data_IF_696825322832
#
_entry.id   IF_696825322832
#
_cell.length_a   1.000
_cell.length_b   1.000
_cell.length_c   1.000
_cell.angle_alpha   90.00
_cell.angle_beta   90.00
_cell.angle_gamma   90.00
#
_symmetry.space_group_name_H-M   'P 1'
#
loop_
_entity.id
_entity.type
_entity.pdbx_description
1 polymer ?
#
# COMPACT_ATOMS: atom_id res chain seq x y z
N UNK A 1 -7.92 -2.34 -22.60
CA UNK A 1 -7.23 -2.26 -21.51
C UNK A 1 -6.41 -0.97 -21.52
N UNK A 2 -6.18 -0.40 -21.19
CA UNK A 2 -5.18 0.87 -20.64
C UNK A 2 -4.31 0.14 -20.10
N UNK A 3 -3.06 0.66 -19.92
CA UNK A 3 -1.81 0.61 -19.07
C UNK A 3 -1.29 2.26 -18.72
N UNK A 4 0.01 2.10 -17.53
CA UNK A 4 0.80 3.01 -17.22
C UNK A 4 1.85 2.11 -16.29
N UNK A 5 3.20 2.03 -17.16
CA UNK A 5 4.41 1.23 -16.08
C UNK A 5 5.31 2.11 -15.52
N UNK A 6 5.43 1.65 -14.35
CA UNK A 6 6.47 2.49 -13.43
C UNK A 6 7.56 1.66 -13.00
N UNK A 7 8.59 1.63 -13.71
CA UNK A 7 9.95 1.21 -13.29
C UNK A 7 10.44 1.46 -12.04
N UNK A 8 11.13 0.61 -11.67
CA UNK A 8 11.84 0.68 -10.13
C UNK A 8 12.48 1.86 -10.09
N UNK A 9 13.21 2.31 -10.87
CA UNK A 9 14.39 3.09 -11.11
C UNK A 9 13.98 4.61 -11.36
N UNK A 10 12.86 4.64 -12.07
CA UNK A 10 12.52 5.78 -12.69
C UNK A 10 11.26 6.24 -11.07
N UNK A 11 11.28 6.09 -9.87
CA UNK A 11 10.68 6.33 -8.85
C UNK A 11 11.67 8.01 -8.07
N UNK A 12 10.72 8.27 -8.13
CA UNK A 12 11.15 9.56 -6.75
C UNK A 12 11.72 8.98 -5.82
N UNK A 13 13.57 9.10 -5.69
CA UNK A 13 14.40 9.08 -4.60
C UNK A 13 14.29 10.35 -3.71
N UNK A 14 14.43 10.06 -2.46
CA UNK A 14 14.37 11.32 -1.53
C UNK A 14 15.14 10.55 -0.33
N UNK A 15 15.78 11.18 0.14
CA UNK A 15 17.14 10.86 1.37
C UNK A 15 17.73 12.34 2.25
N UNK A 16 16.90 11.54 3.89
CA UNK A 16 17.66 12.55 4.38
C UNK A 16 18.19 12.83 5.40
N UNK A 17 19.26 11.64 5.09
CA UNK A 17 20.34 10.11 5.83
C UNK A 17 19.27 9.54 7.02
N UNK A 18 18.15 9.84 7.32
CA UNK A 18 17.20 9.01 7.95
C UNK A 18 16.55 8.19 7.67
N UNK A 19 15.84 8.84 6.59
CA UNK A 19 14.99 7.92 5.58
C UNK A 19 15.56 8.01 4.02
N UNK A 20 15.34 6.64 3.56
CA UNK A 20 15.18 6.82 2.51
C UNK A 20 14.27 6.05 1.76
N UNK A 21 13.70 7.21 0.65
CA UNK A 21 11.94 7.12 0.42
C UNK A 21 12.28 6.65 -1.05
N UNK A 22 11.20 5.97 -1.74
CA UNK A 22 10.89 5.38 -3.11
C UNK A 22 9.73 5.76 -3.44
N UNK A 23 9.07 7.17 -4.03
CA UNK A 23 7.96 7.78 -4.22
C UNK A 23 8.11 7.14 -5.45
N UNK A 24 6.30 6.02 -5.58
CA UNK A 24 5.92 6.08 -7.24
C UNK A 24 5.02 7.29 -7.79
N UNK A 25 4.70 8.21 -6.89
CA UNK A 25 3.58 9.41 -7.01
C UNK A 25 4.73 10.69 -6.54
N UNK A 26 4.27 12.02 -7.05
CA UNK A 26 4.42 13.02 -6.57
C UNK A 26 4.07 12.98 -5.34
N UNK A 27 5.54 13.49 -4.15
CA UNK A 27 5.06 13.24 -3.09
C UNK A 27 5.97 14.05 -2.54
N UNK A 28 6.18 15.23 -1.64
CA UNK A 28 7.38 16.23 -1.00
C UNK A 28 7.73 17.00 -1.68
N UNK A 29 8.65 16.90 -1.91
CA UNK A 29 9.74 17.49 -2.55
C UNK A 29 10.11 16.85 -4.16
N UNK A 30 9.27 15.72 -4.39
CA UNK A 30 9.39 15.25 -5.94
C UNK A 30 8.09 15.24 -6.58
N UNK A 31 8.01 16.48 -7.29
CA UNK A 31 6.85 16.11 -8.57
C UNK A 31 7.44 15.65 -10.09
N UNK A 32 6.53 15.12 -10.12
CA UNK A 32 6.23 15.01 -11.28
C UNK A 32 5.14 14.95 -12.27
N UNK A 33 4.52 15.89 -13.09
CA UNK A 33 3.09 15.91 -13.25
C UNK A 33 2.47 14.68 -14.17
N UNK A 34 3.48 13.69 -15.07
CA UNK A 34 2.63 12.54 -15.01
C UNK A 34 2.81 11.36 -14.26
N UNK A 35 3.15 11.26 -13.03
CA UNK A 35 3.06 10.38 -11.87
C UNK A 35 2.29 11.17 -10.60
N UNK A 36 1.08 11.88 -10.45
CA UNK A 36 0.30 12.62 -9.45
C UNK A 36 -0.15 11.31 -8.64
N UNK A 37 -1.13 10.46 -9.61
CA UNK A 37 -2.11 8.99 -8.84
C UNK A 37 -2.18 8.34 -9.58
N UNK A 38 -2.82 7.34 -9.43
CA UNK A 38 -3.23 6.02 -9.74
C UNK A 38 -4.75 6.12 -9.40
N UNK A 39 -5.90 6.71 -10.34
CA UNK A 39 -7.10 7.39 -9.47
C UNK A 39 -7.40 7.33 -7.85
N UNK A 40 -8.39 6.93 -7.29
CA UNK A 40 -7.67 7.10 -5.89
C UNK A 40 -6.58 6.58 -5.48
N UNK A 41 -5.58 6.33 -5.37
CA UNK A 41 -4.11 5.92 -4.83
C UNK A 41 -3.57 7.00 -4.98
N UNK A 42 -3.40 7.94 -4.08
CA UNK A 42 -2.46 8.81 -4.32
C UNK A 42 -0.93 9.09 -3.66
N UNK A 43 -0.81 7.75 -2.88
CA UNK A 43 0.70 7.86 -2.23
C UNK A 43 0.91 6.22 -2.07
N UNK A 44 2.04 5.76 -2.87
CA UNK A 44 2.71 4.66 -2.51
C UNK A 44 3.91 4.83 -2.79
N UNK A 45 4.57 5.03 -1.37
CA UNK A 45 6.30 4.66 -1.06
C UNK A 45 6.54 3.70 -0.45
N UNK A 46 7.90 3.35 -0.77
CA UNK A 46 8.41 2.31 -0.02
C UNK A 46 9.90 3.00 0.63
N UNK A 47 9.33 2.93 1.80
CA UNK A 47 10.26 3.59 3.13
C UNK A 47 11.22 2.33 3.61
N UNK A 48 12.24 3.34 3.90
CA UNK A 48 12.99 2.78 5.06
C UNK A 48 13.85 3.47 5.98
N UNK A 49 13.34 3.82 6.68
CA UNK A 49 13.51 4.61 8.16
C UNK A 49 14.77 3.71 8.86
N UNK A 50 16.20 5.03 8.97
CA UNK A 50 16.64 4.61 10.87
C UNK A 50 16.55 3.98 11.91
N UNK A 51 17.39 3.38 12.60
CA UNK A 51 17.05 2.81 13.77
C UNK A 51 16.91 4.40 14.94
N UNK A 52 15.53 4.24 15.69
CA UNK A 52 15.01 5.58 16.79
C UNK A 52 14.28 6.41 15.60
N UNK A 53 14.62 6.66 14.69
CA UNK A 53 14.47 7.57 13.97
C UNK A 53 12.91 7.71 13.11
N UNK A 54 12.24 8.86 12.27
CA UNK A 54 10.50 8.98 12.24
C UNK A 54 10.10 10.21 11.87
N UNK A 55 8.85 9.89 11.97
CA UNK A 55 7.90 11.06 11.21
C UNK A 55 7.38 12.13 12.72
N UNK A 56 7.93 13.26 12.74
CA UNK A 56 7.15 13.78 14.43
C UNK A 56 5.68 14.04 14.26
N UNK A 57 4.91 13.87 14.79
CA UNK A 57 3.81 14.72 15.06
C UNK A 57 3.09 15.33 13.98
N UNK A 58 2.47 15.04 12.79
CA UNK A 58 1.73 16.01 11.97
C UNK A 58 0.35 15.47 11.22
N UNK A 59 -0.24 16.42 10.65
CA UNK A 59 -1.72 16.08 10.59
C UNK A 59 -2.30 15.28 9.63
N UNK A 60 -3.34 14.68 9.29
CA UNK A 60 -3.75 14.37 8.00
C UNK A 60 -5.39 14.44 8.65
N UNK A 61 -6.16 15.05 7.13
CA UNK A 61 -7.33 15.06 7.32
C UNK A 61 -7.99 14.27 5.81
N UNK A 62 -8.91 13.83 5.88
CA UNK A 62 -9.99 13.00 4.59
C UNK A 62 -9.07 12.35 3.70
N UNK A 63 -8.28 11.35 4.21
CA UNK A 63 -7.45 10.64 3.91
C UNK A 63 -7.40 8.96 4.50
N UNK A 64 -7.16 8.04 3.97
CA UNK A 64 -7.17 6.81 3.90
C UNK A 64 -6.05 6.15 4.19
N UNK A 65 -4.75 6.17 5.18
CA UNK A 65 -3.52 6.00 5.36
C UNK A 65 -3.60 4.20 5.71
N UNK A 66 -2.52 3.38 4.92
CA UNK A 66 -2.73 2.24 5.42
C UNK A 66 -0.46 2.30 5.27
N UNK A 67 -0.45 1.17 6.48
CA UNK A 67 1.04 0.75 6.42
C UNK A 67 1.05 -0.48 6.97
N UNK A 68 1.69 -0.99 5.98
CA UNK A 68 2.25 -2.59 5.58
C UNK A 68 4.06 -2.78 6.09
N UNK A 69 4.02 -2.90 7.28
CA UNK A 69 5.21 -3.10 7.54
C UNK A 69 6.08 -4.35 6.92
N UNK A 70 7.44 -4.49 6.09
CA UNK A 70 8.10 -5.27 5.75
C UNK A 70 9.61 -5.99 6.64
N UNK A 71 9.88 -4.97 7.31
CA UNK A 71 11.04 -5.59 8.10
C UNK A 71 11.02 -4.64 8.73
N UNK A 72 11.39 -5.03 10.52
CA UNK A 72 11.46 -4.33 11.80
C UNK A 72 10.24 -3.95 12.28
N UNK A 73 10.23 -2.85 12.72
CA UNK A 73 8.54 -2.52 13.14
C UNK A 73 8.70 -0.82 13.92
N UNK A 74 7.34 -0.50 13.58
CA UNK A 74 7.09 0.72 13.66
C UNK A 74 6.28 1.10 14.70
N UNK A 75 6.68 2.00 15.68
CA UNK A 75 5.96 2.27 16.44
C UNK A 75 5.03 4.01 15.80
N UNK A 76 3.56 3.67 16.80
CA UNK A 76 2.72 4.49 15.77
C UNK A 76 1.69 5.26 17.66
N UNK A 77 1.79 6.34 17.22
CA UNK A 77 0.92 7.69 18.47
C UNK A 77 -0.30 8.27 17.74
N UNK A 78 -1.30 8.43 18.30
CA UNK A 78 -2.17 9.40 17.61
C UNK A 78 -2.98 9.99 18.47
N UNK A 79 -3.55 11.49 18.06
CA UNK A 79 -4.16 12.47 18.42
C UNK A 79 -5.92 11.94 19.02
N UNK A 80 -5.94 10.92 19.50
CA UNK A 80 -7.30 9.96 19.72
C UNK A 80 -6.79 9.63 21.04
N UNK A 81 -5.61 8.69 21.02
CA UNK A 81 -5.23 8.29 22.00
C UNK A 81 -4.40 7.11 21.58
N UNK A 82 -4.47 6.25 20.49
CA UNK A 82 -3.97 5.09 20.66
C UNK A 82 -2.50 4.95 20.24
N UNK A 83 -2.25 4.07 20.63
CA UNK A 83 -0.77 4.22 20.58
C UNK A 83 -0.42 2.06 20.24
N UNK A 84 0.55 1.87 19.20
CA UNK A 84 0.54 0.72 18.85
C UNK A 84 2.80 0.39 18.31
N UNK A 85 2.77 -0.89 18.24
CA UNK A 85 3.68 -1.49 17.69
C UNK A 85 3.03 -2.29 16.51
N UNK A 86 3.66 -1.56 15.37
CA UNK A 86 3.07 -2.76 13.86
C UNK A 86 4.60 -2.96 13.37
N UNK A 87 4.46 -4.36 13.40
CA UNK A 87 5.58 -5.42 13.30
C UNK A 87 5.65 -5.84 11.92
N UNK A 88 6.54 -6.67 11.42
CA UNK A 88 6.71 -7.37 10.23
C UNK A 88 5.75 -8.20 10.19
N UNK A 89 4.77 -8.22 8.71
CA UNK A 89 3.55 -8.68 8.41
C UNK A 89 2.44 -8.19 9.17
N UNK A 90 2.44 -7.17 9.93
CA UNK A 90 0.90 -6.26 10.67
C UNK A 90 0.65 -5.53 8.99
N UNK A 91 -0.23 -5.46 8.66
CA UNK A 91 -0.88 -3.71 8.68
C UNK A 91 -1.90 -3.13 9.32
N UNK A 92 -1.46 -1.96 9.24
CA UNK A 92 -1.79 -0.38 9.75
C UNK A 92 -3.08 0.52 8.80
N UNK A 93 -4.22 1.16 9.81
CA UNK A 93 -5.22 1.61 8.32
C UNK A 93 -5.69 2.99 9.57
N UNK A 94 -5.33 4.08 9.10
CA UNK A 94 -5.94 4.61 9.77
C UNK A 94 -6.94 5.74 8.70
N UNK A 95 -8.47 5.69 9.21
CA UNK A 95 -8.93 7.03 8.63
C UNK A 95 -8.70 8.44 9.12
N UNK A 96 -8.18 9.05 8.19
CA UNK A 96 -8.01 10.48 9.07
C UNK A 96 -9.40 11.40 9.09
N UNK A 97 -10.46 11.13 8.23
CA UNK A 97 -11.85 11.90 8.52
C UNK A 97 -11.33 13.15 8.77
N UNK A 98 -12.47 13.89 9.77
CA UNK A 98 -12.20 15.42 10.04
C UNK A 98 -10.72 15.45 10.59
N UNK A 99 -10.43 14.73 10.55
CA UNK A 99 -8.97 15.30 11.10
C UNK A 99 -8.07 14.80 12.28
N UNK A 100 -6.88 13.81 11.92
CA UNK A 100 -6.05 13.46 13.14
C UNK A 100 -4.82 13.69 13.04
N UNK A 101 -4.13 13.85 14.39
CA UNK A 101 -2.51 13.94 14.16
C UNK A 101 -1.24 12.37 14.58
N UNK A 102 -0.85 12.21 13.77
CA UNK A 102 0.00 11.19 14.43
C UNK A 102 1.81 11.22 14.15
N UNK A 103 2.23 10.27 14.97
CA UNK A 103 3.56 10.12 14.85
C UNK A 103 3.70 8.42 14.73
N UNK A 104 5.06 8.29 13.50
CA UNK A 104 5.76 7.39 13.07
C UNK A 104 6.72 7.03 13.28
N UNK A 105 7.47 6.12 14.55
CA UNK A 105 9.01 6.16 14.61
C UNK A 105 8.91 4.67 14.73
N UNK A 106 10.67 4.44 13.76
CA UNK A 106 11.42 3.10 14.27
C UNK A 106 11.59 2.98 15.33
N UNK A 107 10.85 1.74 15.77
CA UNK A 107 10.96 1.30 17.75
C UNK A 107 12.03 0.36 17.91
N UNK A 108 13.07 0.43 16.66
CA UNK A 108 14.38 -0.27 17.08
C UNK A 108 15.27 0.67 17.04
N UNK A 109 16.25 0.67 18.07
CA UNK A 109 17.43 1.20 18.20
C UNK A 109 18.62 1.05 17.47
N UNK A 110 18.43 -0.24 16.84
CA UNK A 110 19.90 -0.75 15.75
C UNK A 110 19.47 -1.17 15.10
N UNK A 111 18.52 -1.43 14.28
CA UNK A 111 17.77 -1.94 12.99
C UNK A 111 17.24 -1.27 12.27
N UNK A 112 17.52 -0.61 11.23
CA UNK A 112 16.40 0.12 9.84
C UNK A 112 14.86 -0.75 10.11
N UNK A 113 13.96 0.20 10.25
CA UNK A 113 12.50 -0.18 9.25
C UNK A 113 12.37 -0.38 8.19
N UNK A 114 11.59 -1.05 7.39
CA UNK A 114 11.30 -0.80 6.09
C UNK A 114 9.80 -1.08 6.03
N UNK A 115 8.77 -0.51 5.15
CA UNK A 115 7.62 -0.19 5.04
C UNK A 115 6.82 0.49 3.74
N UNK A 116 5.74 -0.25 3.22
CA UNK A 116 4.80 0.57 2.48
C UNK A 116 4.11 1.37 3.25
N UNK A 117 3.67 2.88 2.27
CA UNK A 117 3.18 3.53 3.08
C UNK A 117 1.83 3.68 1.45
N UNK A 118 0.55 3.54 2.24
CA UNK A 118 -0.63 4.08 0.99
C UNK A 118 -1.29 4.71 1.40
N UNK A 119 -1.44 5.85 0.81
CA UNK A 119 -2.51 6.89 0.89
C UNK A 119 -3.71 6.72 -0.31
N UNK A 120 -4.82 6.79 0.03
CA UNK A 120 -6.45 6.53 -0.97
C UNK A 120 -7.17 7.90 -0.46
N UNK A 121 -7.28 8.36 -1.37
CA UNK A 121 -8.42 9.67 -0.79
C UNK A 121 -10.09 8.90 -0.82
N UNK A 122 -10.40 9.63 0.11
CA UNK A 122 -11.19 8.81 1.03
C UNK A 122 -12.44 9.48 0.01
N UNK A 123 -13.67 8.44 -0.07
CA UNK A 123 -15.11 8.89 -0.82
C UNK A 123 -15.73 9.29 -0.02
N UNK A 124 -15.89 9.50 1.51
CA UNK A 124 -16.59 10.25 2.69
C UNK A 124 -15.49 10.95 3.37
N UNK A 125 -15.71 12.16 2.82
CA UNK A 125 -15.56 13.68 3.58
C UNK A 125 -15.44 13.71 5.52
N UNK A 126 -14.82 14.16 6.14
CA UNK A 126 -15.22 14.31 7.67
C UNK A 126 -15.80 13.24 8.26
N UNK A 127 -15.22 11.96 7.92
CA UNK A 127 -15.90 10.80 9.04
C UNK A 127 -15.43 10.93 9.77
N UNK A 128 -15.60 10.36 11.09
CA UNK A 128 -14.81 9.93 12.53
C UNK A 128 -13.71 9.40 12.53
N UNK A 129 -12.84 9.94 12.48
CA UNK A 129 -11.07 9.52 12.36
C UNK A 129 -11.30 7.69 13.13
N UNK A 130 -10.61 7.03 12.67
CA UNK A 130 -10.39 5.23 13.14
C UNK A 130 -9.24 4.86 13.21
N UNK A 131 -8.61 4.18 13.54
CA UNK A 131 -7.36 3.56 13.54
C UNK A 131 -7.90 1.62 13.66
N UNK A 132 -6.81 1.11 13.19
CA UNK A 132 -7.04 -0.62 13.30
C UNK A 132 -5.44 -0.52 12.61
N UNK A 133 -5.40 -1.99 13.50
CA UNK A 133 -4.22 -3.02 13.16
C UNK A 133 -4.48 -4.15 13.18
N UNK A 134 -3.59 -5.11 12.81
CA UNK A 134 -4.40 -6.25 12.27
C UNK A 134 -2.67 -7.31 11.70
N UNK A 135 -2.54 -8.78 11.95
CA UNK A 135 -1.61 -9.49 11.19
C UNK A 135 -2.52 -9.78 10.03
N UNK A 136 -1.54 -10.00 8.95
CA UNK A 136 -1.98 -10.55 7.61
C UNK A 136 -1.44 -11.52 7.63
N UNK A 137 -0.87 -12.41 8.23
CA UNK A 137 -0.26 -13.83 7.98
C UNK A 137 -1.71 -14.79 8.13
N UNK A 138 -2.75 -14.67 8.86
CA UNK A 138 -3.54 -15.53 9.11
C UNK A 138 -4.60 -15.20 7.65
N UNK A 139 -4.43 -14.71 6.87
CA UNK A 139 -5.57 -14.08 6.30
C UNK A 139 -4.58 -14.71 4.64
N UNK A 140 -3.36 -14.80 4.25
CA UNK A 140 -2.64 -15.51 3.06
C UNK A 140 -2.33 -17.08 3.23
N UNK A 141 -3.16 -17.57 1.79
CA UNK A 141 -2.72 -18.56 1.29
C UNK A 141 -2.17 -18.74 0.40
N UNK A 142 -0.64 -19.79 0.38
CA UNK A 142 0.62 -19.83 -0.27
C UNK A 142 -0.20 -20.08 -1.69
N UNK A 143 0.30 -19.09 -2.69
CA UNK A 143 0.17 -19.30 -4.16
C UNK A 143 -1.22 -18.67 -4.67
N UNK A 144 -1.93 -17.96 -3.80
CA UNK A 144 -2.91 -16.95 -3.83
C UNK A 144 -3.23 -15.46 -3.67
N UNK A 145 -3.85 -14.94 -4.10
CA UNK A 145 -3.52 -13.55 -3.50
C UNK A 145 -5.12 -13.48 -2.46
N UNK A 146 -4.65 -13.00 -1.32
CA UNK A 146 -5.75 -12.35 -0.21
C UNK A 146 -6.31 -11.09 0.20
N UNK A 147 -7.56 -10.67 0.01
CA UNK A 147 -7.74 -9.47 -0.14
C UNK A 147 -7.36 -8.87 1.64
N UNK A 148 -6.75 -7.95 2.11
CA UNK A 148 -6.18 -7.57 3.15
C UNK A 148 -6.52 -6.08 3.96
N UNK A 149 -7.05 -5.20 2.53
CA UNK A 149 -7.99 -4.32 2.79
C UNK A 149 -9.71 -4.28 2.08
N UNK A 150 -10.54 -4.12 2.49
CA UNK A 150 -11.86 -3.46 1.87
C UNK A 150 -12.50 -2.39 2.23
N UNK A 151 -13.66 -1.96 1.40
CA UNK A 151 -14.66 -0.97 1.46
C UNK A 151 -15.49 -1.24 2.65
N UNK A 152 -15.59 -0.39 3.41
CA UNK A 152 -16.76 -0.20 4.66
C UNK A 152 -17.53 -1.15 4.82
N UNK A 153 -18.49 -1.12 3.44
CA UNK A 153 -20.03 -1.72 2.87
C UNK A 153 -19.63 -2.98 2.91
N UNK A 154 -18.66 -4.05 2.95
CA UNK A 154 -18.52 -5.04 2.69
C UNK A 154 -17.46 -6.33 4.05
N UNK A 155 -17.25 -5.19 4.37
CA UNK A 155 -16.15 -5.36 5.44
C UNK A 155 -16.73 -6.41 6.73
N UNK A 156 -16.42 -7.63 7.44
CA UNK A 156 -17.31 -8.61 8.34
C UNK A 156 -16.68 -7.89 9.70
N UNK A 157 -16.67 -8.38 10.44
CA UNK A 157 -16.42 -8.11 12.11
C UNK A 157 -14.92 -8.10 12.12
N UNK A 158 -14.29 -8.76 11.99
CA UNK A 158 -12.75 -8.47 11.84
C UNK A 158 -11.99 -8.54 10.56
N UNK A 159 -12.73 -7.93 9.60
CA UNK A 159 -11.46 -7.38 8.48
C UNK A 159 -11.58 -5.74 8.32
N UNK A 160 -9.92 -5.66 7.82
CA UNK A 160 -9.79 -4.41 7.83
C UNK A 160 -10.44 -3.19 6.32
N UNK A 161 -10.92 -2.32 6.81
CA UNK A 161 -11.54 -2.03 5.80
C UNK A 161 -11.42 -0.13 5.84
N UNK A 162 -11.54 0.53 4.65
CA UNK A 162 -11.59 1.91 4.35
C UNK A 162 -13.33 2.50 4.08
N UNK A 163 -12.96 3.93 3.59
CA UNK A 163 -14.16 4.74 3.38
C UNK A 163 -13.71 5.03 2.15
N UNK A 164 -13.54 4.17 1.20
CA UNK A 164 -13.26 3.51 -0.08
C UNK A 164 -13.40 2.49 -0.82
N UNK A 165 -14.14 2.86 -2.40
CA UNK A 165 -14.28 1.70 -2.81
C UNK A 165 -13.24 0.80 -3.40
N UNK A 166 -12.15 0.38 -2.48
CA UNK A 166 -10.50 0.09 -3.23
C UNK A 166 -10.83 -1.48 -2.08
N UNK A 167 -9.63 -1.74 -2.71
CA UNK A 167 -9.63 -3.22 -2.10
C UNK A 167 -7.61 -3.39 -2.57
N UNK A 168 -7.00 -3.67 -1.41
CA UNK A 168 -5.85 -3.65 -1.44
C UNK A 168 -5.55 -5.88 -0.96
N UNK A 169 -5.05 -6.25 -1.97
CA UNK A 169 -4.60 -7.63 -1.89
C UNK A 169 -2.69 -8.00 -1.84
N UNK A 170 -2.80 -8.99 -1.42
CA UNK A 170 -1.73 -9.64 -1.51
C UNK A 170 -1.10 -11.42 -1.70
N UNK A 171 -0.48 -11.55 -2.24
CA UNK A 171 -0.11 -12.57 -2.24
C UNK A 171 1.31 -13.48 -2.29
N UNK A 172 1.51 -14.15 -1.91
CA UNK A 172 2.77 -14.85 -1.49
C UNK A 172 2.84 -16.08 -2.64
N UNK A 173 3.93 -16.02 -3.57
CA UNK A 173 3.83 -17.12 -4.61
C UNK A 173 4.96 -18.01 -4.19
N UNK A 174 5.16 -19.58 -3.45
CA UNK A 174 6.02 -20.21 -3.66
C UNK A 174 6.78 -21.10 -4.47
N UNK A 175 5.20 -21.11 -5.50
CA UNK A 175 5.77 -21.92 -6.77
C UNK A 175 5.34 -21.44 -7.81
N UNK A 176 5.72 -21.13 -9.33
CA UNK A 176 4.88 -20.92 -10.27
C UNK A 176 3.75 -21.19 -10.40
N UNK A 177 3.28 -20.10 -11.05
CA UNK A 177 1.82 -19.84 -10.88
C UNK A 177 1.06 -19.04 -12.18
N UNK A 178 -0.10 -19.66 -12.80
CA UNK A 178 -0.75 -18.64 -13.46
C UNK A 178 -2.11 -18.41 -12.44
N UNK A 179 -2.08 -17.40 -12.71
CA UNK A 179 -3.78 -16.94 -11.88
C UNK A 179 -4.59 -15.45 -12.87
N UNK A 180 -5.90 -15.41 -12.38
CA UNK A 180 -6.12 -14.34 -13.08
C UNK A 180 -6.92 -13.39 -12.02
N UNK A 181 -6.79 -12.33 -12.25
CA UNK A 181 -7.38 -11.38 -11.04
C UNK A 181 -8.71 -10.10 -11.34
N UNK A 182 -9.34 -10.94 -11.09
CA UNK A 182 -10.88 -10.66 -11.47
C UNK A 182 -11.44 -8.90 -10.89
N UNK A 183 -11.55 -8.05 -11.39
CA UNK A 183 -11.82 -6.70 -10.59
C UNK A 183 -12.97 -7.04 -9.80
N UNK A 184 -13.03 -6.35 -8.30
CA UNK A 184 -14.17 -6.35 -7.67
C UNK A 184 -15.08 -5.18 -7.56
N UNK A 185 -14.78 -3.92 -8.47
CA UNK A 185 -15.71 -3.12 -8.98
C UNK A 185 -15.47 -2.71 -10.21
N UNK A 186 -16.53 -2.76 -11.42
CA UNK A 186 -16.55 -2.60 -13.02
C UNK A 186 -15.79 -1.39 -13.20
N UNK A 187 -15.62 -0.53 -12.48
CA UNK A 187 -15.26 0.64 -12.67
C UNK A 187 -13.85 1.51 -12.52
N UNK A 188 -13.14 0.09 -11.56
CA UNK A 188 -11.88 0.13 -10.71
C UNK A 188 -10.93 0.41 -12.00
N UNK A 189 -9.52 0.59 -11.60
CA UNK A 189 -8.51 0.07 -12.21
C UNK A 189 -7.18 -0.51 -10.76
N UNK A 190 -6.31 -1.03 -11.79
CA UNK A 190 -5.58 -1.91 -10.48
C UNK A 190 -4.69 -1.85 -10.66
N UNK A 191 -3.45 -1.07 -9.23
CA UNK A 191 -2.50 -1.19 -9.42
C UNK A 191 -1.61 -2.33 -9.11
N UNK A 192 -0.50 -2.99 -9.79
CA UNK A 192 0.13 -4.35 -9.19
C UNK A 192 1.47 -3.66 -8.95
N UNK A 193 1.91 -4.09 -8.16
CA UNK A 193 3.55 -3.81 -7.78
C UNK A 193 4.31 -5.40 -7.37
N UNK A 194 5.39 -5.21 -7.61
CA UNK A 194 6.19 -6.68 -7.64
C UNK A 194 6.80 -6.48 -6.21
N UNK A 195 6.83 -6.87 -5.14
CA UNK A 195 7.44 -7.09 -3.76
C UNK A 195 8.75 -7.62 -4.37
N UNK A 196 8.59 -8.83 -4.46
CA UNK A 196 9.99 -9.58 -4.60
C UNK A 196 9.82 -10.48 -5.86
N UNK A 197 10.41 -11.26 -6.41
CA UNK A 197 10.59 -12.00 -7.61
C UNK A 197 10.43 -11.40 -8.98
N UNK A 198 9.47 -11.61 -9.79
CA UNK A 198 8.92 -11.20 -11.11
C UNK A 198 7.57 -11.75 -11.48
N UNK A 199 7.08 -10.76 -11.95
CA UNK A 199 5.41 -11.14 -12.90
C UNK A 199 5.75 -10.95 -14.26
N UNK A 200 4.72 -11.74 -15.32
CA UNK A 200 4.43 -10.92 -16.72
C UNK A 200 2.55 -10.61 -16.71
N UNK A 201 2.45 -9.58 -17.04
CA UNK A 201 1.10 -9.06 -16.99
C UNK A 201 0.90 -8.16 -18.04
N UNK A 202 -0.09 -8.07 -18.88
CA UNK A 202 -0.40 -7.60 -20.06
C UNK A 202 1.14 -7.16 -20.98
N UNK A 203 1.61 -8.28 -21.43
CA UNK A 203 2.93 -8.60 -21.98
C UNK A 203 4.39 -7.68 -21.18
N UNK A 204 3.78 -7.51 -20.64
CA UNK A 204 5.28 -6.62 -19.40
C UNK A 204 5.55 -7.76 -18.86
N UNK A 205 7.00 -8.20 -18.64
CA UNK A 205 7.71 -8.30 -17.71
C UNK A 205 8.43 -7.27 -16.66
N UNK A 206 7.45 -7.89 -15.29
CA UNK A 206 8.03 -6.63 -14.05
C UNK A 206 8.55 -7.56 -13.35
N UNK A 207 10.07 -7.07 -12.56
CA UNK A 207 10.59 -6.94 -11.44
C UNK A 207 10.53 -6.58 -10.28
N UNK A 208 11.38 -6.89 -9.32
CA UNK A 208 11.70 -6.36 -7.97
C UNK A 208 11.45 -5.15 -8.24
N UNK A 209 9.96 -4.09 -7.53
CA UNK A 209 9.67 -2.88 -6.68
C UNK A 209 9.03 -2.52 -8.37
N UNK A 210 9.53 -2.73 -9.42
CA UNK A 210 8.32 -2.32 -11.09
C UNK A 210 7.00 -2.14 -10.46
N UNK A 211 5.85 -1.86 -10.84
CA UNK A 211 4.79 -1.62 -11.06
C UNK A 211 3.83 -1.07 -12.11
N UNK A 212 2.52 -1.64 -12.46
CA UNK A 212 2.01 -1.52 -13.72
C UNK A 212 0.83 -0.95 -12.96
N UNK A 213 0.20 0.35 -13.97
CA UNK A 213 -1.43 0.63 -13.17
C UNK A 213 -2.07 0.13 -14.55
N UNK A 214 -3.49 -0.57 -14.56
CA UNK A 214 -4.13 -1.45 -15.49
C UNK A 214 -5.97 -0.73 -15.06
N UNK A 215 -6.45 -0.11 -16.17
CA UNK A 215 -7.87 -0.20 -16.20
C UNK A 215 -8.76 0.12 -17.07
N UNK A 216 -10.14 -0.07 -17.76
CA UNK A 216 -10.68 0.27 -18.51
C UNK A 216 -10.70 -1.35 -18.75
N UNK A 217 -10.63 -2.51 -17.75
CA UNK A 217 -10.90 -3.81 -18.02
C UNK A 217 -11.46 -4.99 -16.85
N UNK A 218 -11.69 -5.85 -16.86
CA UNK A 218 -12.47 -6.70 -15.76
C UNK A 218 -11.87 -7.62 -15.26
N UNK A 219 -10.65 -7.85 -15.77
CA UNK A 219 -9.72 -8.87 -15.32
C UNK A 219 -8.44 -8.83 -15.86
N UNK A 220 -7.31 -9.44 -15.08
CA UNK A 220 -5.87 -9.08 -15.55
C UNK A 220 -5.25 -10.63 -15.68
N UNK A 221 -4.55 -11.25 -16.42
CA UNK A 221 -4.08 -12.61 -16.10
C UNK A 221 -2.49 -12.05 -15.99
N UNK A 222 -2.43 -13.07 -14.53
CA UNK A 222 -1.07 -12.46 -14.58
C UNK A 222 0.00 -14.00 -14.40
N UNK A 223 1.38 -13.82 -14.55
CA UNK A 223 2.13 -15.46 -14.48
C UNK A 223 3.13 -14.76 -13.51
N UNK A 224 2.99 -15.37 -12.85
CA UNK A 224 4.04 -15.06 -11.74
C UNK A 224 5.03 -16.38 -11.45
N UNK A 225 6.63 -15.90 -11.24
CA UNK A 225 7.22 -16.26 -10.99
C UNK A 225 7.68 -17.20 -9.44
N UNK A 226 8.31 -18.57 -9.24
CA UNK A 226 8.27 -19.11 -8.09
C UNK A 226 9.26 -17.36 -7.27
N UNK A 227 8.91 -17.81 -5.76
CA UNK A 227 9.66 -17.45 -4.92
C UNK A 227 8.93 -15.71 -5.14
N UNK A 228 7.86 -15.24 -5.14
CA UNK A 228 7.06 -14.02 -5.43
C UNK A 228 6.37 -13.54 -4.53
N UNK A 229 6.17 -12.22 -4.32
CA UNK A 229 5.69 -11.51 -3.68
C UNK A 229 5.06 -10.06 -4.03
N UNK A 230 3.81 -10.23 -4.46
CA UNK A 230 2.59 -9.44 -4.99
C UNK A 230 1.82 -8.47 -4.25
N UNK A 231 1.53 -6.69 -4.73
CA UNK A 231 0.88 -6.53 -3.99
C UNK A 231 0.04 -5.82 -4.83
N UNK A 232 -1.00 -5.68 -4.92
CA UNK A 232 -2.02 -5.34 -5.16
C UNK A 232 -3.41 -4.70 -4.84
N UNK A 233 -3.39 -3.33 -5.67
CA UNK A 233 -4.42 -2.11 -5.27
C UNK A 233 -5.48 -1.69 -6.46
N UNK A 234 -6.47 -2.31 -6.28
CA UNK A 234 -7.65 -2.16 -6.67
C UNK A 234 -7.94 -0.64 -6.25
N UNK A 235 -8.80 0.24 -7.24
CA UNK A 235 -9.25 1.62 -6.79
C UNK A 235 -9.61 2.20 -8.06
N UNK A 236 -11.39 3.31 -7.34
CA UNK A 236 -12.01 4.06 -8.54
C UNK A 236 -11.30 4.94 -9.31
N UNK A 237 -11.19 4.60 -10.77
CA UNK A 237 -9.87 5.66 -11.55
C UNK A 237 -11.39 6.80 -11.50
N UNK A 238 -10.90 7.79 -11.13
CA UNK A 238 -11.35 8.94 -10.71
C UNK A 238 -10.72 10.56 -11.45
#
# INVERSE_FOLDING_TARGET
MNNVLHIAQERGLVSFGWLDAKYSFSFGNYYNPDKMNFGALRVLNDDTIAPAMGFAKHPHKNMEIITIVQSGALKHEDSMGNKGIIEAGDIQVMSAGSGIEHSEVNASSQNSLTLFQLWIHSQTQDVTPRYEQNKIAPLLTDNAFATIVKPKQEALKDDIWIHQQAYISIGNFSNETQTNYSMQQSQNGVYIMVIEGSIVVADQTLQHRDAIGLWNTQSVDISITKNSKVLIVEVPMI
#
